data_IF_216361994646
#
_entry.id   IF_216361994646
#
_cell.length_a   1.000
_cell.length_b   1.000
_cell.length_c   1.000
_cell.angle_alpha   90.00
_cell.angle_beta   90.00
_cell.angle_gamma   90.00
#
_symmetry.space_group_name_H-M   'P 1'
#
loop_
_entity.id
_entity.type
_entity.pdbx_description
1 polymer ?
#
# COMPACT_ATOMS: atom_id res chain seq x y z
N UNK A 1 27.34 1.04 34.18
CA UNK A 1 27.43 1.81 32.54
C UNK A 1 26.27 0.40 32.02
N UNK A 2 25.28 0.87 31.28
CA UNK A 2 24.43 -0.15 30.78
C UNK A 2 24.51 0.07 29.19
N UNK A 3 25.64 -0.77 28.73
CA UNK A 3 25.77 -0.82 26.62
C UNK A 3 24.16 -0.50 26.68
N UNK A 4 23.77 0.90 26.16
CA UNK A 4 23.16 1.34 24.96
C UNK A 4 23.16 0.46 23.55
N UNK A 5 22.68 -1.07 23.52
CA UNK A 5 22.28 -1.29 22.05
C UNK A 5 21.96 -0.46 21.32
N UNK A 6 22.65 -0.34 20.05
CA UNK A 6 22.68 0.53 19.27
C UNK A 6 21.33 0.16 18.27
N UNK A 7 20.55 0.82 17.94
CA UNK A 7 19.30 0.24 16.93
C UNK A 7 19.75 0.05 15.87
N UNK A 8 19.36 -1.15 15.63
CA UNK A 8 19.92 -2.34 14.06
C UNK A 8 19.35 -0.81 13.23
N UNK A 9 20.10 -1.19 12.36
CA UNK A 9 20.54 -0.15 10.54
C UNK A 9 19.20 -0.38 10.09
N UNK A 10 18.82 0.53 9.32
CA UNK A 10 17.34 0.04 8.23
C UNK A 10 18.23 -0.91 7.22
N UNK A 11 19.34 -0.71 7.14
CA UNK A 11 19.97 -1.99 6.22
C UNK A 11 19.77 -3.36 6.52
N UNK A 12 20.62 -3.25 7.60
CA UNK A 12 20.71 -4.44 8.73
C UNK A 12 19.23 -4.88 8.48
N UNK A 13 18.20 -4.22 8.78
CA UNK A 13 16.31 -5.06 8.69
C UNK A 13 16.36 -5.47 7.63
N UNK A 14 16.94 -4.64 6.41
CA UNK A 14 16.56 -5.21 5.18
C UNK A 14 17.36 -6.48 4.43
N UNK A 15 18.56 -6.54 5.16
CA UNK A 15 19.48 -7.71 4.38
C UNK A 15 19.01 -9.16 4.50
N UNK A 16 17.83 -9.54 4.89
CA UNK A 16 17.12 -10.91 4.28
C UNK A 16 15.86 -10.84 3.47
N UNK A 17 15.55 -9.42 3.02
CA UNK A 17 14.43 -9.69 2.03
C UNK A 17 15.17 -9.80 0.74
N UNK A 18 14.30 -10.92 0.36
CA UNK A 18 14.80 -11.22 -1.06
C UNK A 18 13.84 -10.46 -2.17
N UNK A 19 14.79 -9.80 -2.40
CA UNK A 19 14.79 -8.99 -3.52
C UNK A 19 14.52 -9.75 -5.13
N UNK A 20 12.68 -10.90 -5.26
CA UNK A 20 12.18 -10.48 -6.35
C UNK A 20 11.85 -9.41 -6.71
N UNK A 21 11.89 -9.10 -8.25
CA UNK A 21 12.22 -7.99 -9.30
C UNK A 21 10.74 -7.70 -8.46
N UNK A 22 9.67 -7.51 -7.62
CA UNK A 22 8.37 -6.87 -7.32
C UNK A 22 8.73 -5.42 -7.29
N UNK A 23 7.73 -4.86 -7.89
CA UNK A 23 7.31 -3.52 -7.38
C UNK A 23 6.15 -3.33 -6.13
N UNK A 24 6.69 -2.01 -5.21
CA UNK A 24 5.30 -1.96 -3.95
C UNK A 24 4.75 -0.33 -4.53
N UNK A 25 4.05 -0.24 -3.99
CA UNK A 25 3.18 1.33 -3.88
C UNK A 25 2.24 1.16 -2.19
N UNK A 26 2.13 2.37 -2.08
CA UNK A 26 1.07 2.75 -1.17
C UNK A 26 0.20 3.31 -2.05
N UNK A 27 -0.96 3.18 -2.48
CA UNK A 27 -2.56 3.79 -2.70
C UNK A 27 -3.11 4.73 -1.85
N UNK A 28 -3.12 5.79 -2.01
CA UNK A 28 -3.50 6.58 -0.77
C UNK A 28 -5.06 7.33 -1.54
N UNK A 29 -6.10 6.86 -0.64
CA UNK A 29 -8.09 7.22 -1.39
C UNK A 29 -8.27 7.68 -0.64
N UNK A 30 -9.13 8.85 -1.44
CA UNK A 30 -10.42 9.83 -1.20
C UNK A 30 -11.46 9.14 -1.27
N UNK A 31 -12.45 8.82 -0.28
CA UNK A 31 -13.48 7.96 -0.33
C UNK A 31 -14.86 8.61 -0.21
N UNK A 32 -16.38 7.99 -0.35
CA UNK A 32 -17.28 8.38 -0.06
C UNK A 32 -17.36 7.90 1.67
N UNK A 33 -17.69 8.28 2.60
CA UNK A 33 -17.39 7.71 4.35
C UNK A 33 -18.19 6.59 4.24
N UNK A 34 -19.43 6.66 3.38
CA UNK A 34 -20.90 6.29 3.88
C UNK A 34 -20.41 4.35 2.98
N UNK A 35 -19.33 4.77 2.22
CA UNK A 35 -19.12 3.25 1.30
C UNK A 35 -17.31 2.56 1.89
N UNK A 36 -16.75 3.07 2.72
CA UNK A 36 -15.68 3.01 3.36
C UNK A 36 -15.93 1.42 4.08
N UNK A 37 -16.96 1.31 4.39
CA UNK A 37 -16.90 -0.65 5.00
C UNK A 37 -17.00 -1.80 3.52
N UNK A 38 -17.65 -1.11 2.12
CA UNK A 38 -17.73 -1.74 1.33
C UNK A 38 -16.57 -1.72 0.36
N UNK A 39 -16.11 -0.49 0.35
CA UNK A 39 -14.19 -0.44 0.08
C UNK A 39 -13.27 -1.28 -0.03
N UNK A 40 -13.34 -1.37 1.69
CA UNK A 40 -12.36 -2.41 2.30
C UNK A 40 -12.53 -3.99 1.81
N UNK A 41 -13.90 -4.18 2.05
CA UNK A 41 -14.25 -5.64 1.76
C UNK A 41 -14.06 -5.43 -0.27
N UNK A 42 -14.06 -4.71 -1.14
CA UNK A 42 -13.71 -5.18 -2.06
C UNK A 42 -11.90 -5.42 -2.05
N UNK A 43 -11.07 -4.34 -1.73
CA UNK A 43 -9.50 -4.10 -1.16
C UNK A 43 -9.53 -5.60 -0.50
N UNK A 44 -9.96 -6.18 -0.03
CA UNK A 44 -9.09 -7.13 0.83
C UNK A 44 -9.58 -8.78 -0.27
N UNK A 45 -9.85 -8.78 -1.31
CA UNK A 45 -10.21 -9.22 -2.49
C UNK A 45 -9.35 -9.44 -3.51
N UNK A 46 -8.38 -8.06 -3.61
CA UNK A 46 -7.55 -7.96 -5.10
C UNK A 46 -6.02 -8.64 -3.81
N UNK A 47 -5.45 -9.52 -4.59
CA UNK A 47 -4.19 -10.55 -3.94
C UNK A 47 -3.36 -9.56 -4.00
N UNK A 48 -3.26 -8.36 -4.36
CA UNK A 48 -1.81 -7.41 -4.55
C UNK A 48 -1.60 -6.67 -3.40
N UNK A 49 -3.23 -6.47 -3.01
CA UNK A 49 -3.39 -5.84 -1.71
C UNK A 49 -3.03 -6.49 -0.51
N UNK A 50 -2.04 -5.92 -0.06
CA UNK A 50 -1.02 -6.89 1.30
C UNK A 50 -1.51 -6.14 2.73
N UNK A 51 -2.57 -4.34 2.35
CA UNK A 51 -3.11 -3.83 3.82
C UNK A 51 -3.63 -2.63 3.08
N UNK A 52 -4.88 -2.60 3.91
CA UNK A 52 -5.82 -1.74 3.31
C UNK A 52 -6.22 -0.94 4.72
N UNK A 53 -5.77 0.36 5.33
CA UNK A 53 -5.91 1.16 6.90
C UNK A 53 -6.89 1.97 6.69
N UNK A 54 -8.20 2.22 7.39
CA UNK A 54 -8.63 3.74 7.85
C UNK A 54 -7.29 4.40 8.11
N UNK A 55 -7.84 5.43 7.94
CA UNK A 55 -6.62 6.54 8.68
C UNK A 55 -7.23 7.81 9.07
N UNK A 56 -7.09 8.51 9.89
CA UNK A 56 -7.36 10.00 10.28
C UNK A 56 -6.04 10.80 9.68
N UNK A 57 -6.64 11.20 8.74
CA UNK A 57 -5.67 12.09 7.24
C UNK A 57 -6.68 13.21 6.35
N UNK A 58 -5.71 13.58 5.61
CA UNK A 58 -6.49 13.79 4.36
C UNK A 58 -6.83 13.15 3.13
N UNK A 59 -6.36 11.88 3.70
CA UNK A 59 -7.42 10.49 2.98
C UNK A 59 -7.88 9.80 3.90
N UNK A 60 -8.53 8.99 3.29
CA UNK A 60 -9.68 8.19 4.24
C UNK A 60 -9.00 6.89 4.37
N UNK A 61 -8.17 6.42 3.66
CA UNK A 61 -7.63 4.75 3.28
C UNK A 61 -6.54 5.01 2.65
N UNK A 62 -5.36 4.24 3.32
CA UNK A 62 -4.09 3.77 2.77
C UNK A 62 -4.12 2.39 2.66
N UNK A 63 -3.15 1.92 1.12
CA UNK A 63 -3.54 0.30 0.92
C UNK A 63 -2.08 0.60 0.47
N UNK A 64 -1.26 -0.61 0.87
CA UNK A 64 -0.22 -1.37 0.83
C UNK A 64 -0.14 -2.46 -0.74
N UNK A 65 0.21 -1.95 -2.03
CA UNK A 65 -0.08 -3.10 -2.78
C UNK A 65 1.48 -3.71 -3.33
N UNK A 66 1.82 -4.97 -3.40
CA UNK A 66 2.60 -5.75 -4.19
C UNK A 66 2.35 -5.61 -5.84
N UNK A 67 3.23 -6.10 -6.93
CA UNK A 67 3.26 -6.41 -8.23
C UNK A 67 4.65 -6.96 -8.62
N UNK A 68 4.37 -7.48 -9.75
CA UNK A 68 5.88 -7.81 -10.50
C UNK A 68 7.01 -6.69 -10.87
N UNK A 69 5.91 -5.83 -11.24
CA UNK A 69 5.92 -4.20 -11.81
C UNK A 69 5.23 -3.32 -11.45
N UNK A 70 6.21 -2.15 -11.92
CA UNK A 70 5.14 -0.49 -11.94
C UNK A 70 3.96 -0.70 -13.02
N UNK A 71 3.84 -1.37 -13.92
CA UNK A 71 2.57 -1.48 -15.22
C UNK A 71 1.82 -2.31 -14.40
N UNK A 72 1.96 -3.33 -13.77
CA UNK A 72 0.95 -4.05 -12.69
C UNK A 72 0.58 -3.31 -11.79
N UNK A 73 0.95 -2.73 -11.05
CA UNK A 73 0.44 -1.99 -9.95
C UNK A 73 -0.50 -0.77 -10.47
N UNK A 74 0.03 -0.31 -11.91
CA UNK A 74 -1.26 0.73 -12.70
C UNK A 74 -2.24 0.15 -12.78
N UNK A 75 -2.18 -1.35 -13.33
CA UNK A 75 -3.25 -1.58 -13.86
C UNK A 75 -4.24 -2.31 -12.33
N UNK A 76 -3.71 -2.70 -11.66
CA UNK A 76 -4.51 -2.98 -10.15
C UNK A 76 -5.22 -1.79 -9.86
N UNK A 77 -4.40 -0.74 -9.58
CA UNK A 77 -5.09 0.95 -9.50
C UNK A 77 -6.11 0.71 -10.44
N UNK A 78 -5.72 0.97 -11.86
CA UNK A 78 -6.81 1.75 -12.75
C UNK A 78 -8.23 0.57 -13.10
N UNK A 79 -7.88 -0.95 -12.73
CA UNK A 79 -8.69 -2.03 -13.17
C UNK A 79 -9.74 -2.31 -11.74
N UNK A 80 -8.91 -2.52 -10.80
CA UNK A 80 -9.65 -2.91 -9.50
C UNK A 80 -9.65 -1.88 -8.74
N UNK A 81 -8.91 -1.29 -8.52
CA UNK A 81 -9.37 0.00 -7.39
C UNK A 81 -10.02 1.23 -7.34
N UNK A 82 -9.74 2.03 -8.88
CA UNK A 82 -10.22 3.23 -8.57
C UNK A 82 -12.24 2.95 -9.48
N UNK A 83 -12.36 1.47 -9.91
CA UNK A 83 -14.22 1.37 -9.97
C UNK A 83 -14.36 0.79 -8.90
N UNK A 84 -13.97 0.53 -7.72
CA UNK A 84 -14.73 0.11 -6.64
C UNK A 84 -15.91 1.67 -6.18
N UNK A 85 -16.80 1.32 -6.07
CA UNK A 85 -18.12 2.38 -5.95
C UNK A 85 -17.25 3.18 -4.46
N UNK A 86 -17.64 4.00 -4.41
CA UNK A 86 -17.29 5.07 -3.40
C UNK A 86 -16.01 5.57 -3.40
N UNK A 87 -14.76 4.88 -4.34
CA UNK A 87 -13.21 5.48 -4.49
C UNK A 87 -13.44 6.89 -5.29
N UNK A 88 -13.07 7.98 -4.68
CA UNK A 88 -13.50 9.05 -5.43
C UNK A 88 -11.69 9.36 -6.17
N UNK A 89 -10.92 9.09 -5.79
CA UNK A 89 -9.20 9.36 -6.44
C UNK A 89 -8.86 8.21 -5.51
N UNK A 90 -7.62 7.62 -5.87
CA UNK A 90 -6.53 7.24 -6.12
C UNK A 90 -5.44 8.08 -6.31
N UNK A 91 -4.32 8.16 -5.45
CA UNK A 91 -3.23 8.70 -5.50
C UNK A 91 -2.03 7.39 -5.35
N UNK A 92 -1.46 6.88 -6.37
CA UNK A 92 -0.31 6.39 -6.16
C UNK A 92 1.18 6.61 -6.08
N UNK A 93 1.59 5.88 -4.94
CA UNK A 93 2.81 6.35 -4.23
C UNK A 93 3.79 5.47 -4.71
N UNK A 94 4.64 5.43 -5.73
CA UNK A 94 5.65 4.41 -5.59
C UNK A 94 6.64 4.27 -4.86
N UNK A 95 7.17 3.08 -4.15
CA UNK A 95 7.95 2.99 -3.06
C UNK A 95 9.70 2.69 -3.59
N UNK A 96 10.68 3.70 -3.53
CA UNK A 96 11.70 3.27 -4.05
C UNK A 96 12.66 2.70 -3.49
N UNK A 97 13.46 1.86 -3.79
CA UNK A 97 14.47 1.61 -2.76
C UNK A 97 15.77 2.28 -2.70
N UNK A 98 15.72 2.06 -1.35
CA UNK A 98 17.27 3.42 -1.14
C UNK A 98 18.40 1.94 -1.24
#
# INVERSE_FOLDING_TARGET
>A
MKEMEMPITFEELLKDIEIKNAASAYVLIEANPPEIPNILKALSTIENVKSADVVTGIYDIIVYVVGEDQNEIGRIVIKDINPIPGVKKATTCMVVKL
#
